data_IF_350542300528
#
_entry.id   IF_350542300528
#
_cell.length_a   1.000
_cell.length_b   1.000
_cell.length_c   1.000
_cell.angle_alpha   90.00
_cell.angle_beta   90.00
_cell.angle_gamma   90.00
#
_symmetry.space_group_name_H-M   'P 1'
#
loop_
_entity.id
_entity.type
_entity.pdbx_description
1 polymer ?
#
# COMPACT_ATOMS: atom_id res chain seq x y z
N UNK A 1 59.24 -21.97 -44.93
CA UNK A 1 58.13 -21.33 -45.74
C UNK A 1 57.65 -21.17 -43.67
N UNK A 2 57.42 -20.30 -43.45
CA UNK A 2 57.41 -19.74 -42.37
C UNK A 2 55.51 -19.15 -42.26
N UNK A 3 55.29 -20.05 -41.37
CA UNK A 3 53.61 -19.88 -40.82
C UNK A 3 53.19 -18.79 -39.95
N UNK A 4 53.58 -17.40 -40.03
CA UNK A 4 52.95 -16.20 -38.88
C UNK A 4 51.24 -16.76 -37.96
N UNK A 5 51.58 -17.18 -36.74
CA UNK A 5 50.68 -17.43 -36.19
C UNK A 5 49.60 -15.90 -35.74
N UNK A 6 48.79 -15.91 -36.09
CA UNK A 6 47.95 -14.60 -35.83
C UNK A 6 47.51 -14.61 -34.28
N UNK A 7 47.43 -14.41 -33.75
CA UNK A 7 46.69 -14.32 -32.52
C UNK A 7 45.34 -13.20 -32.42
N UNK A 8 43.83 -13.81 -32.19
CA UNK A 8 42.99 -13.15 -32.25
C UNK A 8 42.88 -12.60 -30.84
N UNK A 9 43.12 -11.55 -30.17
CA UNK A 9 42.64 -11.13 -28.50
C UNK A 9 41.08 -10.77 -28.64
N UNK A 10 40.60 -11.43 -28.34
CA UNK A 10 39.05 -11.51 -27.77
C UNK A 10 38.48 -10.45 -27.01
N UNK A 11 38.59 -8.95 -26.66
CA UNK A 11 37.86 -8.06 -26.07
C UNK A 11 36.68 -8.60 -25.87
N UNK A 12 36.76 -8.59 -24.58
CA UNK A 12 34.77 -8.88 -23.63
C UNK A 12 34.40 -7.37 -23.74
N UNK A 13 33.72 -6.89 -24.13
CA UNK A 13 33.20 -5.94 -23.71
C UNK A 13 32.23 -6.38 -22.50
N UNK A 14 32.45 -5.56 -21.34
CA UNK A 14 31.68 -5.99 -20.36
C UNK A 14 30.96 -4.76 -20.49
N UNK A 15 29.26 -4.97 -20.33
CA UNK A 15 28.42 -3.98 -20.28
C UNK A 15 27.98 -3.73 -19.18
N UNK A 16 28.44 -3.06 -18.62
CA UNK A 16 27.55 -2.62 -17.03
C UNK A 16 26.71 -2.02 -17.28
N UNK A 17 25.27 -2.92 -17.22
CA UNK A 17 23.76 -2.38 -16.72
C UNK A 17 23.95 -1.63 -15.83
N UNK A 18 24.04 -0.49 -15.96
CA UNK A 18 22.67 0.75 -14.98
C UNK A 18 21.49 0.47 -14.78
N UNK A 19 21.36 0.15 -13.76
CA UNK A 19 19.96 0.09 -13.37
C UNK A 19 19.76 1.55 -12.88
N UNK A 20 19.36 2.13 -14.09
CA UNK A 20 17.73 3.07 -13.55
C UNK A 20 17.27 3.06 -12.31
N UNK A 21 17.14 4.02 -11.03
CA UNK A 21 16.01 3.46 -10.38
C UNK A 21 14.86 3.64 -11.45
N UNK A 22 13.75 2.97 -10.47
CA UNK A 22 12.45 3.07 -11.42
C UNK A 22 11.81 4.34 -11.14
N UNK A 23 10.96 5.07 -11.88
CA UNK A 23 10.65 6.05 -11.56
C UNK A 23 8.91 5.81 -10.97
N UNK A 24 9.26 5.18 -10.15
CA UNK A 24 7.29 5.22 -9.42
C UNK A 24 6.65 6.29 -9.40
N UNK A 25 5.29 6.15 -10.00
CA UNK A 25 4.63 6.71 -9.99
C UNK A 25 3.31 6.68 -8.55
N UNK A 26 3.47 7.38 -7.36
CA UNK A 26 2.58 7.77 -6.39
C UNK A 26 1.20 8.43 -6.22
N UNK A 27 0.00 7.93 -6.46
CA UNK A 27 -1.36 8.33 -6.57
C UNK A 27 -2.02 8.11 -5.32
N UNK A 28 -2.86 8.93 -4.38
CA UNK A 28 -2.96 8.91 -3.06
C UNK A 28 -5.12 8.94 -4.12
N UNK A 29 -5.73 8.30 -2.77
CA UNK A 29 -7.58 8.29 -3.40
C UNK A 29 -7.58 8.63 -2.06
N UNK A 30 -8.48 9.49 -1.59
CA UNK A 30 -9.13 10.00 -0.36
C UNK A 30 -10.54 9.51 -0.80
N UNK A 31 -10.92 8.70 0.07
CA UNK A 31 -12.39 8.78 0.64
C UNK A 31 -13.13 10.03 0.41
N UNK A 32 -14.29 10.16 0.37
CA UNK A 32 -15.54 11.08 0.79
C UNK A 32 -15.46 11.03 2.44
N UNK A 33 -15.80 12.05 3.53
CA UNK A 33 -15.70 11.64 5.05
C UNK A 33 -16.86 10.87 5.32
N UNK A 34 -17.96 10.37 4.79
CA UNK A 34 -19.11 10.01 4.85
C UNK A 34 -18.63 8.11 5.09
N UNK A 35 -17.35 8.03 4.34
CA UNK A 35 -16.22 6.90 4.16
C UNK A 35 -15.09 6.97 4.73
N UNK A 36 -14.97 7.37 6.19
CA UNK A 36 -13.95 7.87 7.05
C UNK A 36 -12.93 8.74 6.44
N UNK A 37 -13.28 9.07 5.12
CA UNK A 37 -11.50 9.83 4.61
C UNK A 37 -10.49 8.82 4.51
N UNK A 38 -10.55 7.25 4.24
CA UNK A 38 -9.96 6.56 4.49
C UNK A 38 -8.95 6.72 3.13
N UNK A 39 -7.63 6.80 2.82
CA UNK A 39 -6.44 6.44 1.84
C UNK A 39 -6.13 5.54 1.25
N UNK A 40 -6.12 5.20 -0.02
CA UNK A 40 -5.72 4.20 -0.55
C UNK A 40 -4.22 4.72 -1.30
N UNK A 41 -3.81 3.69 -1.22
CA UNK A 41 -2.79 4.55 -2.33
C UNK A 41 -2.06 3.65 -3.72
N UNK A 42 -2.40 4.25 -4.74
CA UNK A 42 -1.54 3.39 -5.97
C UNK A 42 -0.35 3.98 -5.99
N UNK A 43 0.97 2.40 -6.27
CA UNK A 43 2.03 2.67 -6.63
C UNK A 43 2.09 1.96 -8.02
N UNK A 44 2.39 2.54 -9.05
CA UNK A 44 2.76 2.43 -10.47
C UNK A 44 3.77 2.36 -10.60
N UNK A 45 4.32 1.12 -11.27
CA UNK A 45 5.31 0.70 -11.79
C UNK A 45 5.31 0.89 -13.10
N UNK A 46 6.36 0.37 -14.37
CA UNK A 46 6.38 0.02 -15.96
C UNK A 46 4.99 -0.59 -16.29
N UNK A 47 5.05 -1.63 -15.58
CA UNK A 47 3.76 -2.77 -16.18
C UNK A 47 3.10 -3.30 -14.97
N UNK A 48 3.26 -3.06 -13.76
CA UNK A 48 2.52 -3.44 -12.97
C UNK A 48 1.88 -2.37 -11.71
N UNK A 49 0.75 -2.39 -10.79
CA UNK A 49 0.33 -1.54 -10.08
C UNK A 49 0.15 -2.67 -8.73
N UNK A 50 0.50 -1.91 -7.64
CA UNK A 50 0.26 -2.07 -6.34
C UNK A 50 -0.43 -1.24 -5.53
N UNK A 51 -1.74 -1.75 -4.76
CA UNK A 51 -2.43 -0.70 -3.99
C UNK A 51 -2.58 -1.01 -3.13
N UNK A 52 -2.75 -0.11 -1.95
CA UNK A 52 -2.69 -0.21 -0.71
C UNK A 52 -4.10 0.17 -0.13
N UNK A 53 -4.39 -0.75 0.87
CA UNK A 53 -5.43 0.06 1.40
C UNK A 53 -6.59 -0.43 -0.36
N UNK A 54 -8.21 -0.95 0.28
CA UNK A 54 -9.07 -1.43 -0.61
C UNK A 54 -10.56 -0.51 -0.23
N UNK A 55 -10.44 0.80 0.30
CA UNK A 55 -11.43 1.34 0.89
C UNK A 55 -12.51 0.82 1.21
N UNK A 56 -13.45 1.59 1.89
CA UNK A 56 -15.01 1.32 3.05
C UNK A 56 -15.60 0.56 1.73
N UNK A 57 -15.95 1.72 1.24
CA UNK A 57 -17.39 1.44 0.28
C UNK A 57 -16.97 0.66 -1.18
N UNK A 58 -17.97 0.39 -1.64
CA UNK A 58 -17.96 -0.27 -3.67
C UNK A 58 -17.73 0.54 -4.60
N UNK A 59 -18.44 1.96 -3.70
CA UNK A 59 -18.29 3.09 -4.92
C UNK A 59 -17.05 3.85 -5.23
N UNK A 60 -16.00 3.81 -3.93
CA UNK A 60 -14.45 4.36 -4.09
C UNK A 60 -13.73 2.88 -4.49
N UNK A 61 -13.88 1.81 -4.55
CA UNK A 61 -13.32 0.64 -4.86
C UNK A 61 -13.62 0.65 -6.43
N UNK A 62 -15.14 1.43 -6.60
CA UNK A 62 -15.16 1.29 -8.55
C UNK A 62 -13.93 2.18 -9.33
N UNK A 63 -14.20 3.35 -8.43
CA UNK A 63 -13.56 4.33 -8.35
C UNK A 63 -11.84 4.34 -9.14
N UNK A 64 -11.42 3.46 -7.64
CA UNK A 64 -9.91 2.70 -8.10
C UNK A 64 -9.80 1.87 -8.65
N UNK A 65 -10.75 0.69 -8.93
CA UNK A 65 -10.89 -0.32 -10.17
C UNK A 65 -10.58 0.66 -11.66
N UNK A 66 -11.31 1.68 -11.79
CA UNK A 66 -11.87 2.07 -13.30
C UNK A 66 -9.82 3.12 -13.35
N UNK A 67 -9.67 3.21 -12.66
CA UNK A 67 -8.15 4.01 -13.04
C UNK A 67 -7.42 2.83 -13.18
N UNK A 68 -7.51 1.65 -12.56
CA UNK A 68 -6.31 1.25 -12.50
C UNK A 68 -6.26 0.14 -14.07
N UNK A 69 -7.81 0.13 -14.76
CA UNK A 69 -8.40 -0.49 -16.09
C UNK A 69 -7.50 0.49 -16.97
N UNK A 70 -8.06 1.85 -16.79
CA UNK A 70 -7.31 2.95 -17.81
C UNK A 70 -6.30 3.11 -18.11
N UNK A 71 -5.11 2.49 -16.84
CA UNK A 71 -3.67 2.62 -16.67
C UNK A 71 -3.54 1.12 -17.73
N UNK A 72 -3.68 0.69 -17.90
CA UNK A 72 -3.37 -0.44 -19.15
C UNK A 72 -2.42 -1.65 -18.07
N UNK A 73 -2.29 -1.40 -17.15
CA UNK A 73 -0.97 -1.90 -15.98
C UNK A 73 -2.03 -3.22 -15.41
N UNK A 74 -0.85 -4.01 -15.10
CA UNK A 74 -1.28 -5.14 -14.08
C UNK A 74 -1.22 -5.23 -12.56
N UNK A 75 -2.58 -4.94 -12.21
CA UNK A 75 -2.66 -5.11 -10.56
C UNK A 75 -2.57 -6.22 -10.33
N UNK A 76 -0.96 -6.03 -9.22
CA UNK A 76 -0.13 -7.57 -9.07
C UNK A 76 -0.53 -7.63 -8.05
N UNK A 77 -0.93 -6.52 -7.24
CA UNK A 77 -0.81 -7.12 -5.47
C UNK A 77 -1.85 -5.68 -4.68
N UNK A 78 -2.15 -6.00 -3.52
CA UNK A 78 -2.63 -5.62 -2.61
C UNK A 78 -2.70 -5.91 -1.47
N UNK A 79 -2.22 -4.58 -0.77
CA UNK A 79 -1.78 -4.63 0.37
C UNK A 79 -2.71 -4.43 1.75
N UNK A 80 -3.24 -5.14 2.19
CA UNK A 80 -3.90 -4.33 3.53
C UNK A 80 -3.08 -4.09 5.10
N UNK A 81 -3.04 -2.84 4.72
CA UNK A 81 -2.59 -2.18 6.36
C UNK A 81 -3.17 -2.20 7.56
N UNK A 82 -4.52 -2.85 7.54
CA UNK A 82 -5.30 -2.89 9.17
C UNK A 82 -6.15 -3.28 8.92
N UNK A 83 -7.04 -3.81 9.59
CA UNK A 83 -8.13 -4.91 10.01
C UNK A 83 -9.07 -4.66 10.09
N UNK A 84 -9.51 -2.67 9.94
CA UNK A 84 -10.86 -2.53 10.07
C UNK A 84 -11.19 -2.33 8.37
N UNK A 85 -12.73 -2.31 8.37
CA UNK A 85 -13.56 -2.62 7.17
C UNK A 85 -13.43 -1.19 6.35
N UNK A 86 -12.81 0.01 6.82
CA UNK A 86 -12.06 1.21 5.53
C UNK A 86 -11.35 0.66 4.93
N UNK A 87 -10.44 -0.34 5.20
CA UNK A 87 -9.35 -0.75 4.35
C UNK A 87 -9.32 -1.67 3.60
N UNK A 88 -10.53 -2.68 3.89
CA UNK A 88 -10.38 -4.21 2.85
C UNK A 88 -11.93 -4.69 2.32
N UNK A 89 -12.81 -3.80 2.73
CA UNK A 89 -14.11 -4.01 2.33
C UNK A 89 -14.26 -3.63 0.75
N UNK A 90 -13.91 -3.05 0.12
CA UNK A 90 -13.46 -2.93 -0.91
C UNK A 90 -13.04 -3.99 -1.80
N UNK A 91 -12.30 -5.00 -1.37
CA UNK A 91 -11.72 -5.94 -1.80
C UNK A 91 -12.51 -6.94 -2.64
N UNK A 92 -13.78 -7.16 -2.27
CA UNK A 92 -14.59 -7.94 -3.43
C UNK A 92 -14.46 -7.05 -4.95
N UNK A 93 -14.69 -6.04 -4.59
CA UNK A 93 -14.85 -5.06 -6.27
C UNK A 93 -13.29 -5.64 -6.49
N UNK A 94 -12.05 -5.34 -6.50
CA UNK A 94 -10.72 -5.11 -6.84
C UNK A 94 -10.65 -7.55 -7.59
N UNK A 95 -11.24 -8.51 -6.62
CA UNK A 95 -11.27 -9.69 -6.75
C UNK A 95 -12.08 -9.50 -8.37
N UNK A 96 -13.15 -9.08 -8.15
CA UNK A 96 -14.01 -9.46 -9.64
C UNK A 96 -13.39 -8.61 -10.55
N UNK A 97 -12.65 -7.44 -10.75
CA UNK A 97 -12.20 -7.03 -11.63
C UNK A 97 -10.62 -7.57 -12.14
N UNK A 98 -9.95 -7.74 -11.21
CA UNK A 98 -8.72 -8.39 -11.32
C UNK A 98 -8.41 -9.68 -10.60
N UNK A 99 -8.93 -11.05 -11.14
CA UNK A 99 -9.07 -11.95 -10.73
C UNK A 99 -7.70 -12.82 -9.99
N UNK A 100 -6.77 -12.51 -10.49
CA UNK A 100 -5.14 -13.09 -10.44
C UNK A 100 -4.78 -12.44 -9.61
N UNK A 101 -5.36 -10.80 -8.98
CA UNK A 101 -4.72 -10.02 -7.91
C UNK A 101 -4.29 -10.91 -6.25
N UNK A 102 -3.34 -11.03 -6.15
CA UNK A 102 -2.83 -11.33 -4.57
C UNK A 102 -2.84 -10.41 -3.80
N UNK A 103 -3.82 -10.50 -3.02
CA UNK A 103 -4.24 -9.47 -2.05
C UNK A 103 -3.30 -9.93 -0.34
N UNK A 104 -2.77 -9.42 0.26
CA UNK A 104 -1.97 -9.95 1.64
C UNK A 104 -2.41 -8.59 2.26
N UNK A 105 -2.08 -9.47 3.28
CA UNK A 105 -1.57 -9.07 4.94
C UNK A 105 -0.54 -9.10 5.82
N UNK A 106 -0.41 -8.77 6.45
CA UNK A 106 0.29 -8.96 7.94
C UNK A 106 -0.10 -10.53 8.44
N UNK A 107 0.70 -11.06 9.50
CA UNK A 107 -0.60 -12.47 10.13
C UNK A 107 -1.09 -11.47 11.23
N UNK A 108 -0.77 -10.42 11.81
CA UNK A 108 -1.65 -9.75 12.98
C UNK A 108 -2.90 -9.06 12.47
N UNK A 109 -2.82 -8.42 11.57
CA UNK A 109 -4.29 -7.70 10.31
C UNK A 109 -4.83 -8.58 10.30
N UNK A 110 -4.39 -9.86 9.10
CA UNK A 110 -5.34 -11.54 8.94
C UNK A 110 -5.92 -11.94 9.89
N UNK A 111 -5.68 -11.65 11.14
CA UNK A 111 -6.12 -12.82 12.77
C UNK A 111 -6.98 -11.23 13.08
N UNK A 112 -7.00 -10.08 12.75
CA UNK A 112 -7.97 -9.34 13.11
C UNK A 112 -9.14 -9.35 12.40
N UNK A 113 -8.61 -9.27 10.79
CA UNK A 113 -10.12 -9.14 10.14
C UNK A 113 -10.75 -10.54 10.23
N UNK A 114 -10.36 -11.81 10.45
CA UNK A 114 -10.79 -12.86 10.76
C UNK A 114 -11.79 -13.08 12.29
N UNK A 115 -11.20 -12.06 12.94
CA UNK A 115 -11.13 -12.20 14.39
C UNK A 115 -13.10 -11.35 14.61
N UNK A 116 -13.07 -10.25 13.71
CA UNK A 116 -13.97 -9.33 13.85
C UNK A 116 -14.94 -9.06 12.23
N UNK A 117 -14.76 -9.80 11.31
CA UNK A 117 -15.35 -9.46 9.98
C UNK A 117 -16.80 -9.77 9.91
N UNK A 118 -17.12 -10.55 10.84
CA UNK A 118 -18.67 -10.99 10.88
C UNK A 118 -19.74 -9.63 11.98
N UNK A 119 -18.74 -9.55 13.07
CA UNK A 119 -19.44 -8.67 13.64
C UNK A 119 -19.66 -7.40 12.86
N UNK A 120 -18.18 -6.15 11.94
CA UNK A 120 -18.51 -5.33 11.44
C UNK A 120 -19.05 -5.23 10.32
N UNK A 121 -19.54 -6.88 9.30
CA UNK A 121 -20.45 -7.16 8.37
C UNK A 121 -21.47 -6.69 9.04
N UNK A 122 -21.75 -7.64 10.03
CA UNK A 122 -23.48 -7.33 10.51
C UNK A 122 -23.96 -6.26 11.19
N UNK A 123 -22.41 -4.90 11.35
CA UNK A 123 -22.93 -3.61 11.63
C UNK A 123 -23.31 -2.83 10.78
N UNK A 124 -22.14 -2.55 10.09
CA UNK A 124 -21.78 -1.93 8.51
C UNK A 124 -22.67 -2.14 7.11
N UNK A 125 -22.89 -3.79 7.22
CA UNK A 125 -24.13 -3.51 5.69
C UNK A 125 -24.99 -3.13 5.85
N UNK A 126 -25.84 -2.87 6.41
CA UNK A 126 -27.43 -2.91 6.85
C UNK A 126 -27.40 -0.86 6.25
N UNK A 127 -26.51 -0.63 6.95
CA UNK A 127 -25.81 1.06 6.77
C UNK A 127 -25.59 1.48 4.88
N UNK A 128 -24.55 0.77 4.63
CA UNK A 128 -23.90 0.80 3.40
C UNK A 128 -25.08 0.76 2.58
N UNK A 129 -26.08 -0.27 2.83
CA UNK A 129 -26.70 -0.26 1.43
C UNK A 129 -26.52 -0.99 0.39
N UNK A 130 -26.32 -0.51 -1.21
CA UNK A 130 -25.44 -0.82 -2.02
C UNK A 130 -24.33 -1.20 -2.27
N UNK A 131 -23.50 0.15 -1.36
CA UNK A 131 -22.00 0.13 -1.28
C UNK A 131 -21.89 -1.05 0.02
N UNK A 132 -22.43 -1.64 0.57
CA UNK A 132 -21.47 -3.13 1.16
C UNK A 132 -21.33 -3.77 0.59
N UNK A 133 -20.12 -4.88 0.65
CA UNK A 133 -19.21 -6.06 -0.08
C UNK A 133 -20.57 -6.52 -0.50
N UNK A 134 -20.36 -7.19 -1.15
CA UNK A 134 -21.42 -8.93 -1.68
C UNK A 134 -20.54 -9.32 -0.58
N UNK A 135 -19.47 -10.03 -0.88
CA UNK A 135 -18.45 -11.17 0.36
C UNK A 135 -17.48 -10.25 0.88
N UNK A 136 -16.81 -10.91 2.35
CA UNK A 136 -15.55 -10.46 2.79
C UNK A 136 -14.47 -11.28 1.80
N UNK A 137 -13.34 -10.56 1.79
CA UNK A 137 -12.13 -11.43 0.95
C UNK A 137 -11.05 -11.08 2.41
N UNK A 138 -10.79 -12.42 3.02
CA UNK A 138 -9.93 -12.06 3.67
C UNK A 138 -8.33 -12.12 2.82
N UNK A 139 -7.37 -11.37 3.43
CA UNK A 139 -6.52 -11.66 2.84
C UNK A 139 -5.05 -12.87 2.90
N UNK A 140 -4.57 -12.79 2.57
CA UNK A 140 -3.36 -13.89 2.70
C UNK A 140 -2.52 -13.43 3.04
N UNK A 141 -1.99 -14.11 5.08
CA UNK A 141 -0.99 -13.63 5.41
C UNK A 141 0.42 -13.81 4.37
N UNK A 142 1.25 -12.56 5.01
CA UNK A 142 2.58 -12.25 4.22
C UNK A 142 3.66 -11.93 5.74
N UNK A 143 4.58 -12.85 5.15
CA UNK A 143 5.38 -12.97 6.25
C UNK A 143 6.91 -12.35 6.11
N UNK A 144 7.08 -12.21 4.74
CA UNK A 144 8.22 -11.69 4.71
C UNK A 144 8.19 -9.92 4.93
N UNK A 145 9.31 -9.35 5.52
CA UNK A 145 9.89 -8.06 5.72
C UNK A 145 9.64 -7.34 4.09
N UNK A 146 9.59 -7.99 3.05
CA UNK A 146 9.86 -6.77 1.53
C UNK A 146 8.96 -7.39 0.90
N UNK A 147 8.61 -6.90 0.52
CA UNK A 147 7.55 -6.78 -1.15
C UNK A 147 8.28 -6.69 -2.81
N UNK A 148 8.44 -7.68 -3.07
CA UNK A 148 9.37 -7.54 -4.41
C UNK A 148 8.17 -6.60 -5.23
N UNK A 149 8.29 -5.33 -5.95
CA UNK A 149 7.28 -4.95 -6.95
C UNK A 149 8.61 -4.30 -8.32
N UNK A 150 8.04 -5.14 -8.91
CA UNK A 150 9.06 -4.79 -10.43
C UNK A 150 10.58 -5.02 -9.92
N UNK A 151 11.49 -4.17 -10.00
CA UNK A 151 13.07 -3.87 -9.74
C UNK A 151 12.72 -3.55 -8.44
N UNK A 152 11.90 -2.97 -7.51
CA UNK A 152 11.86 -2.47 -6.57
C UNK A 152 11.82 -3.24 -5.14
N UNK A 153 12.17 -2.90 -3.98
CA UNK A 153 12.15 -3.25 -2.71
C UNK A 153 11.21 -2.55 -1.48
N UNK A 154 10.07 -2.90 -1.63
CA UNK A 154 9.31 -2.01 -0.82
C UNK A 154 9.19 -2.97 0.72
N UNK A 155 9.75 -1.83 1.61
CA UNK A 155 9.75 -2.99 2.94
C UNK A 155 8.59 -2.76 3.40
N UNK A 156 7.88 -3.58 4.64
CA UNK A 156 6.85 -3.97 5.54
C UNK A 156 7.66 -3.01 6.97
N UNK A 157 6.98 -2.06 7.32
CA UNK A 157 7.40 -1.54 8.57
C UNK A 157 6.41 -1.99 9.64
N UNK A 158 6.63 -1.44 10.66
CA UNK A 158 5.54 -1.29 11.60
C UNK A 158 5.69 -2.47 12.70
N UNK A 159 4.79 -2.88 13.58
CA UNK A 159 4.76 -3.93 14.57
C UNK A 159 3.11 -3.75 15.04
N UNK A 160 2.68 -5.44 15.22
CA UNK A 160 1.26 -5.29 15.58
C UNK A 160 0.22 -4.83 14.06
N UNK A 161 -0.23 -4.11 14.80
CA UNK A 161 -1.20 -3.56 13.55
C UNK A 161 -0.48 -2.18 13.09
N UNK A 162 0.27 -1.43 13.68
CA UNK A 162 0.98 -0.42 13.03
C UNK A 162 1.90 -1.07 12.47
N UNK A 163 1.11 -1.25 10.95
CA UNK A 163 1.85 -1.64 9.79
C UNK A 163 1.98 -0.66 8.22
N UNK A 164 3.14 0.16 7.71
CA UNK A 164 2.84 0.55 7.20
C UNK A 164 3.74 0.29 5.86
N UNK A 165 4.33 -0.01 4.84
CA UNK A 165 5.17 0.50 3.86
C UNK A 165 5.66 1.50 2.85
N UNK A 166 7.10 1.06 3.92
CA UNK A 166 8.32 2.31 3.29
C UNK A 166 9.11 1.97 1.62
N UNK A 167 8.73 2.86 1.41
CA UNK A 167 9.18 2.76 -0.60
C UNK A 167 10.77 3.07 0.03
N UNK A 168 11.85 3.06 -0.55
CA UNK A 168 13.24 3.32 -0.40
C UNK A 168 13.85 4.49 -1.48
N UNK A 169 13.48 4.02 -2.97
CA UNK A 169 13.44 5.33 -4.11
C UNK A 169 12.46 5.96 -4.15
N UNK A 170 11.79 6.15 -3.27
CA UNK A 170 10.67 7.56 -3.90
C UNK A 170 10.40 8.11 -2.33
N UNK A 171 11.53 8.08 -1.28
CA UNK A 171 11.37 7.93 0.01
C UNK A 171 10.40 8.51 0.74
N UNK A 172 9.25 7.56 0.51
CA UNK A 172 7.91 7.42 1.12
C UNK A 172 7.59 6.52 1.76
N UNK A 173 6.39 7.15 2.95
CA UNK A 173 5.86 6.17 3.72
C UNK A 173 4.31 6.04 3.19
N UNK A 174 3.69 5.08 3.15
CA UNK A 174 2.13 4.98 2.82
C UNK A 174 1.28 3.57 3.51
N UNK A 175 0.41 3.85 3.67
CA UNK A 175 -0.80 3.33 4.42
C UNK A 175 -0.33 3.11 6.00
N UNK A 176 -1.46 2.31 6.29
CA UNK A 176 -1.23 2.01 8.28
C UNK A 176 -1.92 3.48 9.08
N UNK A 177 -2.03 3.32 10.34
CA UNK A 177 -2.74 4.13 10.88
C UNK A 177 -1.76 5.18 11.37
N UNK A 178 -0.77 4.48 11.34
CA UNK A 178 0.12 5.83 12.34
C UNK A 178 0.14 7.09 11.00
N UNK A 179 0.07 6.48 9.94
CA UNK A 179 0.82 7.68 8.56
C UNK A 179 -0.81 8.32 8.10
N UNK A 180 -0.99 9.67 9.46
CA UNK A 180 -2.03 10.69 8.66
C UNK A 180 -1.42 11.93 8.84
N UNK A 181 -2.67 12.62 8.17
CA UNK A 181 -1.96 14.05 8.14
C UNK A 181 -3.21 15.36 8.26
N UNK A 182 -3.43 15.89 9.02
CA UNK A 182 -4.65 16.75 8.57
C UNK A 182 -5.42 16.77 9.47
N UNK A 183 -5.55 15.44 10.41
CA UNK A 183 -6.51 14.60 11.68
C UNK A 183 -5.78 14.31 12.35
N UNK A 184 -6.64 13.84 14.09
CA UNK A 184 -5.91 13.60 14.93
C UNK A 184 -5.70 12.01 14.53
N UNK A 185 -5.31 11.58 15.07
CA UNK A 185 -4.45 10.03 14.58
C UNK A 185 -5.33 9.23 15.56
N UNK A 186 -5.99 8.02 15.03
CA UNK A 186 -7.66 7.25 15.65
C UNK A 186 -6.79 6.73 16.98
N UNK A 187 -7.24 6.99 17.96
CA UNK A 187 -6.99 6.26 19.36
C UNK A 187 -7.73 5.39 20.14
N UNK A 188 -8.57 5.62 19.51
CA UNK A 188 -10.09 4.67 19.90
C UNK A 188 -9.37 3.27 20.39
N UNK A 189 -8.57 2.44 19.11
CA UNK A 189 -7.92 0.92 19.75
C UNK A 189 -6.70 1.49 20.54
N UNK A 190 -6.20 1.79 21.16
CA UNK A 190 -5.21 2.44 22.09
C UNK A 190 -5.31 2.81 23.36
N UNK A 191 -6.54 1.74 24.17
CA UNK A 191 -7.14 2.37 25.44
C UNK A 191 -5.65 2.24 26.55
N UNK A 192 -5.12 1.50 26.45
CA UNK A 192 -3.73 1.44 27.48
C UNK A 192 -2.39 2.38 27.03
N UNK A 193 -1.97 2.76 28.35
CA UNK A 193 -0.70 3.82 28.15
C UNK A 193 0.53 2.44 27.42
N UNK A 194 0.34 1.71 27.16
CA UNK A 194 1.36 0.48 26.44
C UNK A 194 0.97 0.60 24.68
N UNK A 195 -0.35 0.62 25.18
CA UNK A 195 -0.75 0.95 23.43
C UNK A 195 -0.45 2.05 22.91
N UNK A 196 -0.39 3.59 23.24
CA UNK A 196 -0.09 4.64 23.20
C UNK A 196 1.25 4.86 23.09
N UNK A 197 2.11 4.04 23.64
CA UNK A 197 3.49 4.13 23.59
C UNK A 197 3.79 3.44 22.69
N UNK A 198 3.20 2.41 21.97
CA UNK A 198 3.57 1.94 20.84
C UNK A 198 3.30 2.81 19.66
N UNK A 199 2.06 3.32 19.40
CA UNK A 199 2.15 4.44 18.64
C UNK A 199 2.87 5.20 18.17
N UNK A 200 3.41 5.86 19.45
CA UNK A 200 4.54 7.18 19.37
C UNK A 200 6.06 6.25 18.67
N UNK A 201 5.85 4.47 19.76
CA UNK A 201 7.27 4.36 18.45
C UNK A 201 7.60 4.01 17.35
N UNK A 202 6.18 4.07 16.56
CA UNK A 202 5.89 3.79 15.28
C UNK A 202 6.32 5.02 14.53
N UNK A 203 5.52 6.26 15.00
CA UNK A 203 5.77 7.38 14.73
C UNK A 203 7.29 7.77 14.52
N UNK A 204 8.44 7.37 15.70
CA UNK A 204 9.40 7.80 15.82
C UNK A 204 10.05 7.05 14.48
N UNK A 205 10.03 5.90 14.70
CA UNK A 205 10.74 5.02 13.71
C UNK A 205 10.36 5.71 11.95
N UNK A 206 9.15 6.32 11.73
CA UNK A 206 8.64 6.84 10.45
C UNK A 206 9.34 8.31 10.26
N UNK A 207 9.56 9.16 11.59
CA UNK A 207 10.54 9.71 11.38
C UNK A 207 11.87 9.76 11.38
N UNK A 208 12.48 9.11 11.61
CA UNK A 208 14.21 8.28 11.55
C UNK A 208 13.83 7.99 9.92
N UNK A 209 13.29 7.09 9.39
CA UNK A 209 13.35 7.27 7.45
C UNK A 209 13.89 8.68 6.89
N UNK A 210 13.69 9.74 6.75
CA UNK A 210 14.12 10.86 6.59
C UNK A 210 13.62 10.87 5.38
N UNK A 211 12.44 10.82 5.43
CA UNK A 211 11.00 10.70 4.01
C UNK A 211 11.46 12.21 3.29
N UNK A 212 11.30 12.39 2.18
CA UNK A 212 11.31 13.71 1.48
C UNK A 212 9.75 14.19 1.69
N UNK A 213 8.87 13.07 1.68
CA UNK A 213 7.06 13.81 1.78
C UNK A 213 6.63 12.60 2.89
N UNK A 214 5.92 12.40 4.12
CA UNK A 214 5.11 11.21 4.60
C UNK A 214 3.15 11.58 3.21
N UNK A 215 3.26 11.17 2.61
CA UNK A 215 1.82 10.78 1.82
C UNK A 215 0.95 10.13 2.53
N UNK A 216 0.55 10.92 3.11
CA UNK A 216 -0.53 10.69 4.39
C UNK A 216 -1.93 9.78 4.18
N UNK A 217 -2.49 9.34 5.12
CA UNK A 217 -3.77 9.09 4.99
C UNK A 217 -4.68 10.07 5.24
N UNK A 218 -5.22 11.47 4.66
CA UNK A 218 -6.29 12.16 5.10
C UNK A 218 -6.72 13.30 3.99
N UNK A 219 -8.04 13.74 4.68
CA UNK A 219 -8.68 14.91 4.09
C UNK A 219 -8.39 16.14 3.60
N UNK A 220 -7.74 16.56 2.71
CA UNK A 220 -8.04 17.97 2.00
C UNK A 220 -8.18 18.25 0.36
N UNK A 221 -8.83 18.70 -0.11
CA UNK A 221 -9.01 19.07 -1.28
C UNK A 221 -7.72 19.54 -2.14
N UNK A 222 -7.19 18.83 -3.39
CA UNK A 222 -6.02 18.88 -4.03
C UNK A 222 -4.72 18.97 -3.42
N UNK A 223 -4.21 17.76 -3.15
CA UNK A 223 -2.48 17.07 -3.01
C UNK A 223 -1.61 17.45 -4.49
N UNK A 224 -1.87 18.43 -5.08
CA UNK A 224 -0.32 18.77 -6.32
C UNK A 224 0.22 19.56 -5.29
N UNK A 225 0.35 19.97 -4.40
CA UNK A 225 1.73 20.86 -3.81
C UNK A 225 2.50 19.81 -2.75
N UNK A 226 3.66 20.15 -3.79
CA UNK A 226 4.68 19.78 -2.44
C UNK A 226 4.57 20.79 -1.77
N UNK A 227 4.43 19.84 -0.24
CA UNK A 227 4.42 20.56 0.95
C UNK A 227 5.82 20.40 1.56
N UNK A 228 6.71 21.83 0.89
CA UNK A 228 7.82 21.62 1.72
C UNK A 228 8.08 21.47 3.29
N UNK A 229 9.21 20.73 3.42
CA UNK A 229 9.05 20.63 5.19
C UNK A 229 10.27 21.52 5.41
N UNK A 230 9.85 22.51 6.11
CA UNK A 230 11.03 23.61 6.38
C UNK A 230 11.54 22.92 7.70
#
# INVERSE_FOLDING_TARGET
MNIKSFTFALTALAATSTSFAQDLKIQNFLAKPEHFGVTSTLIEGDKEVLLVNAQFSKSEALRIAADILDSGKTLKTIFVSYGDPDFYFGLDVFKQYFPNVQIIATPETVKHIQDTQALKVAYWGPKMVANAPSQIIVPQAYTAKTLKFENENIEIKGKNELTYLWIPSAKAVVGGIPVSSGIHLWMADTPTTKDRNEVVQALESIKSLKTECSRSCTYESGCSRRIGCS
#
